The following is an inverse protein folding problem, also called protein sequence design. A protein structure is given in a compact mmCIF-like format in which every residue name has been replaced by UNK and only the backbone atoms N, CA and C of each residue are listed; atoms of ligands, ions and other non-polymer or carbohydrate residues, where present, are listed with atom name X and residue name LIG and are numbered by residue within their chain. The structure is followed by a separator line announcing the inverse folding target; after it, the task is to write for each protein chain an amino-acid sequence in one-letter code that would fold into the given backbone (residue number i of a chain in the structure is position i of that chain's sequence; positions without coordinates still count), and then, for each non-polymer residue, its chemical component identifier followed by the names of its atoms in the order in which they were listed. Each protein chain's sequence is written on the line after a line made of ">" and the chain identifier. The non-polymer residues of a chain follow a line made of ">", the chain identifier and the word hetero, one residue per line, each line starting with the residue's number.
data_IF_050487653092
#
_entry.id   IF_050487653092
#
_cell.length_a   1.000
_cell.length_b   1.000
_cell.length_c   1.000
_cell.angle_alpha   90.00
_cell.angle_beta   90.00
_cell.angle_gamma   90.00
#
_symmetry.space_group_name_H-M   'P 1'
#
loop_
_entity.id
_entity.type
_entity.pdbx_description
1 polymer ?
#
# COMPACT_ATOMS: atom_id res chain seq x y z
N UNK A 1 -23.47 6.23 13.20
CA UNK A 1 -22.75 5.95 12.52
C UNK A 1 -21.43 7.05 12.64
N UNK A 2 -20.61 6.53 13.29
CA UNK A 2 -19.44 7.67 13.67
C UNK A 2 -18.65 8.14 12.06
N UNK A 3 -18.76 9.72 11.65
CA UNK A 3 -17.77 9.98 10.37
C UNK A 3 -16.15 9.73 10.48
N UNK A 4 -15.37 9.52 9.61
CA UNK A 4 -13.99 9.59 9.81
C UNK A 4 -13.60 11.15 9.33
N UNK A 5 -13.11 11.84 9.85
CA UNK A 5 -12.95 13.69 9.52
C UNK A 5 -11.61 13.29 9.36
N UNK A 6 -10.44 12.76 9.43
CA UNK A 6 -9.12 13.18 8.98
C UNK A 6 -8.91 12.43 7.69
N UNK A 7 -8.18 14.09 6.74
CA UNK A 7 -7.94 13.23 5.55
C UNK A 7 -9.70 13.75 5.08
N UNK A 8 -10.59 13.99 5.05
CA UNK A 8 -12.07 13.91 3.73
C UNK A 8 -11.63 15.05 3.21
N UNK A 9 -11.30 16.05 3.17
CA UNK A 9 -10.84 17.05 2.47
C UNK A 9 -9.98 16.65 1.33
N UNK A 10 -9.24 15.81 1.23
CA UNK A 10 -8.19 15.32 0.39
C UNK A 10 -9.21 13.66 0.14
N UNK A 11 -9.83 13.51 0.20
CA UNK A 11 -10.59 11.74 -0.32
C UNK A 11 -11.36 12.39 -0.97
N UNK A 12 -12.05 14.04 -0.58
CA UNK A 12 -13.41 14.07 -1.67
C UNK A 12 -12.42 14.74 -3.08
N UNK A 13 -11.64 15.41 -2.68
CA UNK A 13 -10.50 16.12 -4.01
C UNK A 13 -10.47 15.07 -4.76
N UNK A 14 -9.94 13.90 -4.24
CA UNK A 14 -9.55 12.67 -5.00
C UNK A 14 -10.60 12.26 -5.73
N UNK A 15 -11.56 11.66 -5.34
CA UNK A 15 -12.99 11.32 -5.73
C UNK A 15 -13.39 12.72 -7.16
N UNK A 16 -13.34 13.90 -6.69
CA UNK A 16 -13.23 15.53 -7.59
C UNK A 16 -13.03 14.90 -9.22
N UNK A 17 -11.71 14.71 -8.71
CA UNK A 17 -10.28 14.60 -9.42
C UNK A 17 -10.54 13.23 -10.23
N UNK A 18 -11.05 12.27 -10.11
CA UNK A 18 -11.64 11.20 -10.85
C UNK A 18 -10.45 9.72 -10.57
N UNK A 19 -9.60 10.96 -9.11
CA UNK A 19 -8.11 9.64 -9.16
C UNK A 19 -8.78 8.10 -8.40
N UNK A 20 -10.03 8.54 -7.43
CA UNK A 20 -10.09 7.56 -6.49
C UNK A 20 -12.26 7.87 -7.04
N UNK A 21 -12.34 6.41 -6.48
CA UNK A 21 -13.58 6.03 -6.95
C UNK A 21 -14.24 5.44 -5.90
N UNK A 22 -16.20 5.80 -5.59
CA UNK A 22 -16.68 4.73 -4.64
C UNK A 22 -17.32 3.64 -5.52
N UNK A 23 -16.94 2.20 -4.55
CA UNK A 23 -17.18 0.98 -4.94
C UNK A 23 -17.95 0.72 -3.32
N UNK A 24 -18.66 -0.45 -3.66
CA UNK A 24 -19.35 -1.32 -2.15
C UNK A 24 -18.11 -1.32 -1.29
N UNK A 25 -18.15 -1.01 -0.07
CA UNK A 25 -17.48 -1.08 1.06
C UNK A 25 -17.65 -2.62 1.42
N UNK A 26 -16.70 -3.10 1.70
CA UNK A 26 -16.20 -4.87 2.01
C UNK A 26 -14.74 -4.93 2.97
N UNK A 27 -15.23 -5.41 4.07
CA UNK A 27 -14.43 -5.88 5.03
C UNK A 27 -13.83 -7.18 4.79
N UNK A 28 -15.19 -7.90 4.25
CA UNK A 28 -14.24 -9.35 3.93
C UNK A 28 -13.41 -8.98 2.47
N UNK A 29 -13.77 -8.44 1.53
CA UNK A 29 -12.60 -8.31 0.81
C UNK A 29 -11.59 -7.68 0.91
N UNK A 30 -11.27 -6.57 1.71
CA UNK A 30 -10.37 -6.12 2.44
C UNK A 30 -9.30 -7.37 2.91
N UNK A 31 -9.71 -7.75 3.94
CA UNK A 31 -9.23 -8.98 5.12
C UNK A 31 -8.57 -9.69 3.97
N UNK A 32 -9.09 -10.53 2.58
CA UNK A 32 -8.62 -11.27 1.69
C UNK A 32 -7.21 -10.83 1.29
N UNK A 33 -7.36 -9.45 0.74
CA UNK A 33 -6.39 -8.78 0.37
C UNK A 33 -5.35 -8.58 0.91
N UNK A 34 -5.24 -8.79 2.62
CA UNK A 34 -4.31 -8.55 3.51
C UNK A 34 -3.85 -10.19 3.72
N UNK A 35 -4.48 -11.44 2.95
CA UNK A 35 -3.91 -12.92 3.36
C UNK A 35 -3.32 -12.80 2.53
N UNK A 36 -3.50 -12.58 0.60
CA UNK A 36 -2.59 -12.23 -0.29
C UNK A 36 -1.10 -11.37 0.14
N UNK A 37 -1.26 -10.02 0.61
CA UNK A 37 -0.18 -9.40 0.93
C UNK A 37 1.17 -10.16 2.06
N UNK A 38 0.27 -11.13 2.98
CA UNK A 38 1.23 -11.85 3.72
C UNK A 38 1.45 -13.19 2.66
N UNK A 39 0.58 -13.52 2.01
CA UNK A 39 1.67 -14.52 1.23
C UNK A 39 2.50 -14.31 0.27
N UNK A 40 2.52 -13.05 -0.31
CA UNK A 40 3.57 -11.91 -1.03
C UNK A 40 5.08 -11.92 -0.46
N UNK A 41 4.93 -11.27 1.06
CA UNK A 41 5.95 -11.32 2.06
C UNK A 41 6.58 -12.52 1.47
N UNK A 42 5.59 -13.66 2.00
CA UNK A 42 6.23 -14.94 2.46
C UNK A 42 7.04 -15.10 0.97
N UNK A 43 6.62 -15.73 -0.17
CA UNK A 43 7.10 -15.47 -1.12
C UNK A 43 8.92 -14.64 -1.04
N UNK A 44 8.23 -13.53 -0.80
CA UNK A 44 9.62 -12.40 -1.61
C UNK A 44 10.54 -12.75 -0.80
N UNK A 45 10.33 -13.17 0.88
CA UNK A 45 11.27 -13.84 2.05
C UNK A 45 12.05 -15.21 1.01
N UNK A 46 11.38 -15.69 0.18
CA UNK A 46 11.93 -17.22 -0.12
C UNK A 46 12.89 -16.68 -1.84
N UNK A 47 12.51 -15.63 -1.77
CA UNK A 47 12.95 -15.32 -3.46
C UNK A 47 14.32 -14.12 -3.20
N UNK A 48 14.34 -13.33 -2.25
CA UNK A 48 15.29 -12.76 -1.75
C UNK A 48 16.77 -12.90 -2.18
N UNK A 49 17.42 -14.17 -2.14
CA UNK A 49 18.62 -14.64 -2.17
C UNK A 49 19.10 -14.90 -3.56
N UNK A 50 17.99 -15.10 -4.27
CA UNK A 50 18.28 -15.80 -5.80
C UNK A 50 17.66 -15.13 -6.88
N UNK A 51 16.77 -14.23 -6.55
CA UNK A 51 16.32 -13.11 -7.67
C UNK A 51 15.49 -11.85 -6.13
N UNK A 52 16.38 -11.28 -6.04
CA UNK A 52 16.07 -9.54 -5.69
C UNK A 52 14.95 -8.91 -5.71
N UNK A 53 15.44 -8.66 -7.33
CA UNK A 53 14.16 -7.69 -8.06
C UNK A 53 13.38 -8.31 -8.08
N UNK A 54 13.07 -9.41 -7.85
CA UNK A 54 11.30 -9.88 -8.01
C UNK A 54 10.71 -10.10 -6.48
N UNK A 55 11.96 -10.82 -6.06
CA UNK A 55 11.22 -10.35 -4.24
C UNK A 55 11.12 -9.06 -4.17
N UNK A 56 11.66 -7.90 -4.28
CA UNK A 56 11.17 -6.69 -3.87
C UNK A 56 9.78 -6.22 -4.76
N UNK A 57 10.02 -6.71 -6.08
CA UNK A 57 8.34 -6.77 -6.56
C UNK A 57 7.21 -7.06 -6.19
N UNK A 58 7.43 -8.45 -5.39
CA UNK A 58 6.86 -8.77 -4.34
C UNK A 58 6.60 -8.04 -3.39
N UNK A 59 7.52 -7.87 -2.38
CA UNK A 59 7.14 -6.45 -1.59
C UNK A 59 6.56 -5.47 -1.32
N UNK A 60 6.78 -4.79 -2.90
CA UNK A 60 6.34 -3.30 -3.14
C UNK A 60 4.82 -3.81 -3.29
N UNK A 61 4.51 -5.26 -4.03
CA UNK A 61 2.57 -5.29 -4.25
C UNK A 61 1.87 -5.86 -3.18
N UNK A 62 2.81 -6.38 -1.84
CA UNK A 62 2.01 -6.83 -0.65
C UNK A 62 1.89 -5.40 -0.28
N UNK A 63 2.67 -4.35 0.48
CA UNK A 63 2.68 -3.11 0.61
C UNK A 63 1.46 -2.35 0.02
N UNK A 64 1.32 -2.60 -1.37
CA UNK A 64 0.11 -1.85 -2.38
C UNK A 64 -1.07 -2.86 -1.56
N UNK A 65 -1.04 -3.78 -2.00
CA UNK A 65 -2.33 -4.27 -1.47
C UNK A 65 -2.79 -4.17 0.01
N UNK A 66 -1.78 -4.04 0.61
CA UNK A 66 -2.26 -3.60 2.39
C UNK A 66 -3.22 -2.93 2.48
N UNK A 67 -2.60 -1.51 1.44
CA UNK A 67 -2.86 0.02 1.62
C UNK A 67 -4.34 -0.15 1.18
N UNK A 68 -4.14 -0.78 -0.10
CA UNK A 68 -5.85 -0.61 -0.88
C UNK A 68 -7.01 -1.39 -0.43
N UNK A 69 -6.34 -2.70 0.59
CA UNK A 69 -7.02 -2.89 1.57
C UNK A 69 -8.12 -1.91 2.65
N UNK A 70 -7.06 -1.39 3.13
CA UNK A 70 -8.06 0.15 3.72
C UNK A 70 -8.59 0.43 2.88
N UNK A 71 -8.61 1.37 1.57
CA UNK A 71 -9.74 2.08 1.32
C UNK A 71 -10.96 1.09 0.69
N UNK A 72 -10.70 -0.35 0.50
CA UNK A 72 -11.72 -0.89 -0.24
C UNK A 72 -12.78 -1.36 1.05
N UNK A 73 -12.24 -1.23 2.54
CA UNK A 73 -13.03 -1.51 3.44
C UNK A 73 -13.83 -0.05 3.97
N UNK A 74 -13.36 1.05 3.14
CA UNK A 74 -13.91 2.13 3.19
C UNK A 74 -15.17 2.44 2.16
N UNK A 75 -14.67 1.44 1.17
CA UNK A 75 -15.52 1.48 0.14
C UNK A 75 -15.13 2.55 -1.19
N UNK A 76 -13.76 2.72 -1.12
CA UNK A 76 -13.25 3.01 -1.93
C UNK A 76 -12.28 2.83 -2.94
N UNK A 77 -12.27 2.86 -4.37
CA UNK A 77 -10.93 2.57 -5.27
C UNK A 77 -9.92 3.49 -5.88
N UNK A 78 -8.94 3.28 -6.03
CA UNK A 78 -7.72 4.16 -6.99
C UNK A 78 -8.24 3.74 -8.19
N UNK A 79 -8.46 4.83 -9.39
CA UNK A 79 -8.67 4.56 -10.57
C UNK A 79 -6.98 4.35 -11.14
N UNK A 80 -7.40 4.13 -12.84
CA UNK A 80 -6.23 4.07 -13.75
C UNK A 80 -5.37 5.24 -13.58
N UNK A 81 -6.33 6.86 -13.56
CA UNK A 81 -6.11 7.85 -13.32
C UNK A 81 -5.21 8.10 -12.79
N UNK A 82 -5.63 7.52 -10.94
CA UNK A 82 -4.93 7.87 -9.32
C UNK A 82 -3.71 7.06 -9.08
N UNK A 83 -3.60 5.57 -9.95
CA UNK A 83 -2.13 4.94 -10.06
C UNK A 83 -2.43 4.65 -8.68
N UNK A 84 -1.03 4.12 -8.67
CA UNK A 84 -0.37 3.60 -7.06
C UNK A 84 0.10 4.85 -5.92
N UNK A 85 -0.17 5.68 -6.35
CA UNK A 85 -0.02 7.45 -5.86
C UNK A 85 -0.94 7.69 -5.17
N UNK A 86 -2.09 7.74 -5.76
CA UNK A 86 -3.34 7.69 -5.01
C UNK A 86 -3.43 6.82 -3.87
N UNK A 87 -3.29 5.56 -3.58
CA UNK A 87 -3.70 4.63 -2.57
C UNK A 87 -2.24 5.39 -1.72
N UNK A 88 -1.77 5.55 -1.46
CA UNK A 88 -0.50 6.08 -0.97
C UNK A 88 -1.19 7.35 -0.28
N UNK A 89 -1.64 8.43 -0.66
CA UNK A 89 -2.16 9.64 -0.87
C UNK A 89 -3.30 9.71 0.18
N UNK A 90 -4.06 8.79 -0.40
CA UNK A 90 -5.53 8.31 0.47
C UNK A 90 -5.61 7.88 1.93
N UNK A 91 -4.18 6.71 2.05
CA UNK A 91 -4.23 6.44 3.20
C UNK A 91 -3.81 7.55 4.41
N UNK A 92 -2.56 7.97 3.62
CA UNK A 92 -1.65 8.97 4.42
C UNK A 92 -2.81 9.92 5.07
N UNK A 93 -3.43 10.64 3.92
CA UNK A 93 -4.57 11.80 4.77
C UNK A 93 -5.22 11.34 5.31
N UNK A 94 -5.80 9.87 5.94
CA UNK A 94 -6.90 9.42 6.95
C UNK A 94 -6.21 9.09 7.91
N UNK A 95 -4.43 8.70 8.12
CA UNK A 95 -4.24 8.07 9.18
C UNK A 95 -3.07 8.85 9.84
N UNK A 96 -2.15 10.22 9.03
CA UNK A 96 -1.02 10.92 9.88
C UNK A 96 -1.69 11.88 9.84
N UNK A 97 -1.33 12.73 10.81
CA UNK A 97 -0.93 12.26 11.90
C UNK A 97 -1.91 10.80 12.84
N UNK A 98 -1.12 10.00 13.34
CA UNK A 98 0.43 10.01 13.74
C UNK A 98 0.91 8.82 12.81
N UNK A 99 0.37 8.27 11.97
CA UNK A 99 1.22 7.35 11.35
C UNK A 99 1.90 7.14 10.11
N UNK A 100 2.29 8.84 9.85
CA UNK A 100 2.78 9.07 9.00
C UNK A 100 4.50 8.25 8.64
N UNK A 101 5.23 7.83 9.84
CA UNK A 101 6.37 7.28 9.82
C UNK A 101 6.47 5.77 9.03
N UNK A 102 5.45 4.95 9.61
CA UNK A 102 4.77 3.59 9.29
C UNK A 102 4.28 3.79 7.77
N UNK A 103 4.02 4.60 6.72
CA UNK A 103 3.22 5.30 6.19
C UNK A 103 4.26 5.35 5.11
N UNK A 104 5.10 6.48 5.28
CA UNK A 104 5.95 6.46 4.30
C UNK A 104 7.11 5.63 3.50
N UNK A 105 7.92 4.45 4.10
CA UNK A 105 8.47 3.42 3.02
C UNK A 105 7.47 3.17 1.58
N UNK A 106 6.19 3.04 1.63
CA UNK A 106 5.90 2.88 0.93
C UNK A 106 6.06 3.80 -0.48
N UNK A 107 5.82 5.38 -0.24
CA UNK A 107 6.25 5.85 -1.36
C UNK A 107 7.79 5.88 -1.92
N UNK A 108 8.67 5.26 -0.99
CA UNK A 108 9.88 5.20 -1.36
C UNK A 108 10.30 4.16 -2.38
N UNK A 109 9.33 3.47 -1.99
CA UNK A 109 9.47 1.77 -2.49
C UNK A 109 8.53 1.94 -3.85
N UNK A 110 7.80 2.32 -3.92
CA UNK A 110 7.25 2.76 -5.64
C UNK A 110 8.14 3.56 -6.11
N UNK A 111 8.77 4.37 -6.03
CA UNK A 111 10.06 4.99 -6.76
C UNK A 111 10.79 4.31 -6.89
N UNK A 112 11.63 3.35 -6.14
CA UNK A 112 12.57 2.25 -6.35
C UNK A 112 12.09 0.82 -7.23
N UNK A 113 10.96 0.60 -7.48
CA UNK A 113 10.40 -0.57 -7.76
C UNK A 113 10.40 0.59 -9.42
N UNK A 114 10.27 1.46 -9.64
CA UNK A 114 9.67 2.35 -10.80
C UNK A 114 11.48 2.26 -11.91
N UNK A 115 12.21 2.53 -10.70
CA UNK A 115 13.51 3.10 -11.13
C UNK A 115 14.13 1.65 -11.62
N UNK A 116 13.72 0.24 -11.15
CA UNK A 116 14.89 -1.02 -11.04
C UNK A 116 13.78 -1.38 -12.28
N UNK A 117 12.83 -0.97 -12.89
CA UNK A 117 11.75 -1.54 -14.07
C UNK A 117 12.21 -1.05 -15.32
N UNK A 118 12.35 0.05 -15.13
CA UNK A 118 12.17 1.28 -16.35
C UNK A 118 13.74 1.87 -16.61
N UNK A 119 14.73 1.57 -15.45
CA UNK A 119 15.98 2.28 -15.87
C UNK A 119 17.04 1.31 -15.24
N UNK A 120 17.01 -0.20 -15.56
CA UNK A 120 17.77 -1.12 -14.83
C UNK A 120 19.10 -0.62 -15.22
N UNK A 121 18.96 -0.48 -16.49
CA UNK A 121 20.72 -0.03 -16.92
C UNK A 121 21.22 0.51 -15.88
N UNK A 122 20.48 1.80 -15.62
CA UNK A 122 21.37 2.79 -14.52
C UNK A 122 21.15 2.95 -13.42
N UNK A 123 20.11 1.80 -12.62
CA UNK A 123 19.83 1.63 -11.42
C UNK A 123 20.59 0.87 -10.97
N UNK A 124 21.38 0.89 -9.58
CA UNK A 124 21.98 -0.19 -8.95
C UNK A 124 21.08 -1.29 -8.67
N UNK A 125 21.38 -2.78 -8.73
CA UNK A 125 20.84 -3.61 -8.25
C UNK A 125 20.13 -4.17 -7.42
N UNK A 126 19.24 -4.76 -7.17
CA UNK A 126 18.27 -4.51 -5.66
C UNK A 126 19.33 -5.67 -5.06
N UNK A 127 19.55 -5.79 -3.80
CA UNK A 127 20.11 -6.71 -3.12
C UNK A 127 19.32 -7.29 -2.24
N UNK A 128 19.61 -8.56 -1.71
CA UNK A 128 19.12 -9.18 -0.48
C UNK A 128 18.74 -8.47 0.63
N UNK A 129 19.84 -7.40 1.40
CA UNK A 129 19.53 -6.84 2.03
C UNK A 129 18.48 -5.69 2.13
N UNK A 130 18.77 -4.90 1.17
CA UNK A 130 17.71 -3.98 1.08
C UNK A 130 16.31 -4.84 0.74
N UNK A 131 15.87 -5.92 0.23
CA UNK A 131 14.65 -6.41 0.10
C UNK A 131 14.51 -6.66 1.42
N UNK A 132 15.27 -7.61 2.54
CA UNK A 132 15.48 -7.95 4.05
C UNK A 132 14.51 -6.71 4.78
N UNK A 133 15.60 -5.59 4.70
CA UNK A 133 14.92 -4.20 5.27
C UNK A 133 13.28 -3.93 4.63
N UNK A 134 13.29 -4.28 3.55
CA UNK A 134 11.83 -3.51 3.43
C UNK A 134 10.91 -4.42 3.58
N UNK A 135 11.27 -5.88 3.58
CA UNK A 135 10.18 -6.57 4.11
C UNK A 135 9.54 -6.30 5.35
N UNK A 136 10.28 -6.31 6.47
CA UNK A 136 9.80 -5.49 7.63
C UNK A 136 8.85 -4.46 7.74
N UNK A 137 9.56 -3.23 6.86
CA UNK A 137 8.66 -2.55 6.88
C UNK A 137 7.42 -2.22 5.79
N UNK A 138 6.92 -3.77 4.98
CA UNK A 138 5.98 -3.90 4.53
C UNK A 138 4.88 -4.63 5.50
N UNK A 139 5.52 -5.53 6.72
CA UNK A 139 5.47 -6.41 7.22
C UNK A 139 4.21 -5.33 8.32
N UNK A 140 5.33 -3.83 9.12
CA UNK A 140 4.45 -3.34 9.55
C UNK A 140 2.91 -2.71 8.81
N UNK A 141 3.26 -2.26 7.23
CA UNK A 141 2.41 -1.81 6.76
C UNK A 141 1.23 -2.72 6.64
N UNK A 142 1.48 -4.36 6.81
CA UNK A 142 0.07 -4.64 6.96
C UNK A 142 -0.33 -5.34 7.80
N UNK A 143 0.58 -4.99 9.22
CA UNK A 143 -0.26 -4.57 10.76
C UNK A 143 -0.90 -3.42 10.96
N UNK A 144 -0.57 -2.34 10.48
CA UNK A 144 -0.93 -0.99 10.34
C UNK A 144 -2.37 -1.40 9.81
N UNK A 145 -2.45 -2.16 8.63
CA UNK A 145 -4.12 -2.61 7.68
C UNK A 145 -5.14 -3.00 8.34
N UNK A 146 -4.18 -4.72 8.53
CA UNK A 146 -5.30 -5.14 10.24
C UNK A 146 -5.79 -4.50 10.88
N UNK A 147 -5.19 -3.12 11.90
CA UNK A 147 -5.43 -2.71 12.99
C UNK A 147 -6.29 -2.06 12.75
N UNK A 148 -6.33 -0.98 11.77
CA UNK A 148 -6.98 0.13 10.95
C UNK A 148 -8.65 -0.43 10.47
N UNK A 149 -8.59 -1.59 9.40
CA UNK A 149 -9.47 -2.27 8.73
C UNK A 149 -10.80 -2.00 10.11
N UNK A 150 -10.98 -2.86 11.06
CA UNK A 150 -12.02 -2.74 12.06
C UNK A 150 -12.59 -1.62 12.54
N UNK A 151 -11.95 -0.42 12.19
CA UNK A 151 -12.07 0.85 13.11
C UNK A 151 -12.27 1.64 12.40
N UNK A 152 -12.29 1.63 10.78
CA UNK A 152 -13.12 2.65 9.74
C UNK A 152 -14.07 2.32 9.34
N UNK A 153 -15.00 3.37 9.33
CA UNK A 153 -16.02 3.24 9.04
C UNK A 153 -16.06 3.43 7.69
N UNK A 154 -17.43 3.42 6.55
CA UNK A 154 -17.50 3.70 5.49
C UNK A 154 -17.65 4.84 5.18
N UNK A 155 -16.97 5.75 4.08
CA UNK A 155 -17.00 6.48 3.53
C UNK A 155 -18.10 6.86 3.05
#
# INVERSE_FOLDING_TARGET
>A
MTRWNQGRSTIDALIGGGQLERVPASQQAAEVELVRARTHVGSARQLAATDPEGAYTLAYDAARRALAAVLQNQGLRATSRGGHTVIYEAVRAQLDPPLGSILRPFNRMRARRNEVEYRSSEAPTVTPEEVAVDLTKVEALIELAEKTIPNMPRY
#
